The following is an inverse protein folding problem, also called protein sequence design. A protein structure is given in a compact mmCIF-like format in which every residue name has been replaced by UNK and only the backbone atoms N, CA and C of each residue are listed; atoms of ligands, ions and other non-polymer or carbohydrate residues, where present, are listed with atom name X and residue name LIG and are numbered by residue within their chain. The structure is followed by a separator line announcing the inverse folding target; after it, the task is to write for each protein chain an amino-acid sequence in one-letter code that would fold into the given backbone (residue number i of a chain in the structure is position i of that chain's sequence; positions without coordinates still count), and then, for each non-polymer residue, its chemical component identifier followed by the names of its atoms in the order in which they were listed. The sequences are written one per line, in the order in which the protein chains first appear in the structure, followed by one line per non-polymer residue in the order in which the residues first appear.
data_IF_837675843385
#
_entry.id   IF_837675843385
#
_cell.length_a   1.000
_cell.length_b   1.000
_cell.length_c   1.000
_cell.angle_alpha   90.00
_cell.angle_beta   90.00
_cell.angle_gamma   90.00
#
_symmetry.space_group_name_H-M   'P 1'
#
loop_
_entity.id
_entity.type
_entity.pdbx_description
1 polymer ?
#
# COMPACT_ATOMS: atom_id res chain seq x y z
N UNK A 1 -20.09 -17.42 10.98
CA UNK A 1 -18.91 -17.27 10.21
C UNK A 1 -20.09 -15.97 9.17
N UNK A 2 -18.99 -14.81 8.96
CA UNK A 2 -19.62 -13.41 8.76
C UNK A 2 -19.79 -13.72 7.16
N UNK A 3 -21.04 -13.91 6.58
CA UNK A 3 -21.32 -13.87 4.80
C UNK A 3 -20.53 -13.35 4.20
N UNK A 4 -20.08 -11.71 4.32
CA UNK A 4 -18.53 -11.39 3.53
C UNK A 4 -17.76 -11.61 2.85
N UNK A 5 -17.24 -12.88 4.17
CA UNK A 5 -16.07 -13.45 4.22
C UNK A 5 -15.91 -14.69 2.89
N UNK A 6 -17.04 -14.90 2.94
CA UNK A 6 -17.55 -16.44 1.57
C UNK A 6 -17.73 -15.60 0.26
N UNK A 7 -17.39 -14.21 0.46
CA UNK A 7 -17.83 -13.83 -1.56
C UNK A 7 -16.64 -14.11 -1.92
N UNK A 8 -16.92 -14.23 -3.52
CA UNK A 8 -16.15 -14.03 -4.75
C UNK A 8 -15.02 -12.70 -4.67
N UNK A 9 -13.89 -12.72 -4.57
CA UNK A 9 -12.99 -11.11 -4.82
C UNK A 9 -13.55 -9.96 -5.60
N UNK A 10 -14.21 -10.73 -6.84
CA UNK A 10 -15.05 -9.77 -7.87
C UNK A 10 -16.14 -8.87 -7.48
N UNK A 11 -17.26 -9.64 -6.88
CA UNK A 11 -18.74 -9.82 -5.87
C UNK A 11 -18.25 -8.41 -4.81
N UNK A 12 -17.42 -8.72 -4.14
CA UNK A 12 -16.90 -7.93 -3.09
C UNK A 12 -16.41 -6.74 -3.63
N UNK A 13 -15.52 -6.47 -4.79
CA UNK A 13 -15.25 -5.27 -5.60
C UNK A 13 -16.16 -4.72 -6.39
N UNK A 14 -17.34 -5.17 -6.78
CA UNK A 14 -18.09 -5.13 -7.63
C UNK A 14 -19.37 -4.27 -6.29
N UNK A 15 -19.25 -4.95 -5.03
CA UNK A 15 -20.21 -4.66 -4.17
C UNK A 15 -19.37 -3.16 -3.57
N UNK A 16 -18.34 -2.96 -3.43
CA UNK A 16 -17.61 -1.69 -3.20
C UNK A 16 -17.75 -0.49 -3.84
N UNK A 17 -17.74 -0.87 -5.31
CA UNK A 17 -18.29 0.34 -6.21
C UNK A 17 -19.65 1.27 -5.95
N UNK A 18 -20.42 -0.19 -5.99
CA UNK A 18 -22.07 0.05 -6.00
C UNK A 18 -22.62 1.10 -4.07
N UNK A 19 -21.67 0.84 -3.24
CA UNK A 19 -22.04 1.53 -1.79
C UNK A 19 -21.48 3.14 -2.03
N UNK A 20 -20.49 3.28 -3.14
CA UNK A 20 -19.93 5.02 -2.82
C UNK A 20 -19.34 4.64 -2.06
N UNK A 21 -18.51 3.61 -1.17
CA UNK A 21 -17.78 3.63 -0.42
C UNK A 21 -16.22 3.52 -0.99
N UNK A 22 -15.71 3.25 -2.48
CA UNK A 22 -14.89 3.26 -3.10
C UNK A 22 -15.09 4.69 -3.91
N UNK A 23 -14.44 5.72 -3.86
CA UNK A 23 -14.68 6.55 -5.19
C UNK A 23 -13.83 5.63 -6.63
N UNK A 24 -15.01 5.53 -7.52
CA UNK A 24 -14.31 4.90 -8.86
C UNK A 24 -13.22 5.23 -9.46
N UNK A 25 -11.65 4.48 -8.69
CA UNK A 25 -10.31 5.05 -9.61
C UNK A 25 -9.90 6.21 -8.36
N UNK A 26 -9.45 6.09 -6.88
CA UNK A 26 -8.78 6.68 -6.22
C UNK A 26 -7.01 6.17 -7.44
N UNK A 27 -6.73 7.42 -7.53
CA UNK A 27 -5.14 7.04 -8.76
C UNK A 27 -4.13 6.06 -7.32
N UNK A 28 -3.64 5.01 -8.01
CA UNK A 28 -2.89 4.41 -7.28
C UNK A 28 -1.39 5.25 -6.73
N UNK A 29 -1.38 5.30 -5.38
CA UNK A 29 0.13 6.21 -5.09
C UNK A 29 0.99 5.30 -5.35
N UNK A 30 1.85 5.97 -6.32
CA UNK A 30 3.07 5.24 -6.92
C UNK A 30 4.22 5.54 -6.72
N UNK A 31 5.20 4.94 -6.76
CA UNK A 31 6.65 5.27 -6.16
C UNK A 31 7.88 4.22 -7.58
N UNK A 32 8.65 4.62 -8.00
CA UNK A 32 10.12 4.44 -8.87
C UNK A 32 10.96 3.10 -7.80
N UNK A 33 11.51 1.99 -8.23
CA UNK A 33 12.37 1.18 -7.51
C UNK A 33 13.79 2.32 -7.14
N UNK A 34 13.97 3.39 -7.54
CA UNK A 34 14.87 3.66 -7.25
C UNK A 34 14.05 4.84 -6.10
N UNK A 35 13.20 4.80 -5.91
CA UNK A 35 12.66 5.12 -4.74
C UNK A 35 13.41 5.18 -3.31
N UNK A 36 13.94 6.34 -2.60
CA UNK A 36 14.18 6.25 -1.02
C UNK A 36 12.77 5.89 -0.22
N UNK A 37 13.36 5.07 0.67
CA UNK A 37 12.06 4.91 1.87
C UNK A 37 11.34 5.91 2.48
N UNK A 38 12.20 7.12 2.74
CA UNK A 38 11.69 8.67 3.05
C UNK A 38 10.84 8.95 1.82
N UNK A 39 10.82 9.00 0.75
CA UNK A 39 9.91 9.59 0.07
C UNK A 39 8.78 8.29 0.12
N UNK A 40 9.11 7.47 0.01
CA UNK A 40 7.71 6.21 -0.08
C UNK A 40 6.65 7.03 1.55
N UNK A 41 7.50 7.04 2.63
CA UNK A 41 6.61 7.12 3.60
C UNK A 41 6.12 8.58 3.24
N UNK A 42 6.95 9.56 2.73
CA UNK A 42 6.29 11.04 2.64
C UNK A 42 5.15 10.55 1.79
N UNK A 43 4.96 10.20 0.71
CA UNK A 43 3.84 9.73 -0.37
C UNK A 43 3.01 8.93 0.78
N UNK A 44 2.75 8.21 1.83
CA UNK A 44 1.55 7.62 2.29
C UNK A 44 1.36 8.68 3.40
N UNK A 45 1.90 9.95 3.91
CA UNK A 45 1.28 10.51 5.02
C UNK A 45 0.83 11.49 4.08
N UNK A 46 1.56 12.30 2.85
CA UNK A 46 0.69 12.87 2.23
C UNK A 46 -0.94 12.38 1.83
N UNK A 47 -0.80 11.41 1.49
CA UNK A 47 -2.00 11.08 0.39
C UNK A 47 -2.83 9.84 1.13
N UNK A 48 -2.25 10.20 2.78
CA UNK A 48 -3.68 9.27 3.47
C UNK A 48 -3.04 7.66 2.89
N UNK A 49 -2.74 7.53 2.41
CA UNK A 49 -2.44 5.64 2.48
C UNK A 49 -2.05 4.79 2.93
N UNK A 50 -2.25 3.60 2.93
CA UNK A 50 -1.45 2.55 3.70
C UNK A 50 -0.71 1.88 2.71
N UNK A 51 -0.65 1.80 1.36
CA UNK A 51 0.21 1.03 0.09
C UNK A 51 0.77 1.72 -0.86
N UNK A 52 2.14 1.85 -1.37
CA UNK A 52 2.56 2.50 -2.38
C UNK A 52 2.98 1.52 -3.66
N UNK A 53 2.48 1.38 -4.72
CA UNK A 53 2.32 0.36 -5.69
C UNK A 53 4.28 0.96 -6.46
N UNK A 54 5.10 0.09 -6.78
CA UNK A 54 6.14 0.06 -7.26
C UNK A 54 6.05 0.13 -8.96
N UNK A 55 6.13 1.01 -9.36
CA UNK A 55 6.49 0.71 -10.85
C UNK A 55 7.77 1.08 -12.00
N UNK A 56 7.38 0.85 -13.10
CA UNK A 56 9.06 0.90 -13.78
C UNK A 56 8.74 2.19 -14.81
N UNK A 57 9.42 2.74 -15.50
CA UNK A 57 9.08 3.73 -16.00
C UNK A 57 8.07 4.16 -17.45
N UNK A 58 7.64 2.46 -17.78
CA UNK A 58 6.55 2.04 -18.70
C UNK A 58 5.15 1.98 -17.33
N UNK A 59 5.37 2.18 -16.34
CA UNK A 59 4.02 2.41 -15.41
C UNK A 59 3.89 0.95 -15.27
N UNK A 60 4.50 -0.34 -15.54
CA UNK A 60 4.13 -1.86 -15.35
C UNK A 60 4.65 -2.17 -13.67
N UNK A 61 3.45 -2.99 -13.37
CA UNK A 61 4.11 -3.23 -11.54
C UNK A 61 4.86 -4.03 -11.29
N UNK A 62 6.00 -3.21 -10.46
CA UNK A 62 7.55 -4.49 -10.13
C UNK A 62 7.39 -4.33 -8.70
N UNK A 63 6.21 -4.29 -7.84
CA UNK A 63 6.39 -4.60 -6.12
C UNK A 63 5.09 -3.50 -5.66
N UNK A 64 5.09 -4.00 -4.27
CA UNK A 64 4.21 -3.12 -3.37
C UNK A 64 4.83 -3.23 -2.42
N UNK A 65 5.25 -1.81 -1.51
CA UNK A 65 5.36 -1.37 -0.16
C UNK A 65 4.36 -0.90 0.58
N UNK A 66 3.90 -1.59 1.84
CA UNK A 66 2.87 -1.32 2.72
C UNK A 66 3.16 -0.66 3.81
N UNK A 67 2.52 -0.39 4.55
CA UNK A 67 2.65 0.00 5.69
C UNK A 67 3.60 -0.68 6.88
N UNK A 68 3.31 -1.72 6.71
CA UNK A 68 3.75 -3.06 7.52
C UNK A 68 4.81 -3.19 7.40
N UNK A 69 5.22 -2.84 6.15
CA UNK A 69 6.84 -3.63 5.45
C UNK A 69 7.72 -2.70 6.16
N UNK A 70 7.41 -1.08 5.73
CA UNK A 70 7.85 0.40 6.18
C UNK A 70 8.35 0.20 8.04
N UNK A 71 7.02 -0.35 8.76
CA UNK A 71 7.01 -0.20 10.32
C UNK A 71 8.36 -1.91 10.81
N UNK A 72 8.02 -2.80 9.85
CA UNK A 72 8.95 -3.66 10.34
C UNK A 72 10.54 -3.51 10.26
N UNK A 73 10.68 -2.74 8.96
CA UNK A 73 12.18 -2.58 8.90
C UNK A 73 12.69 -1.39 10.10
N UNK A 74 11.72 -0.25 9.58
CA UNK A 74 12.45 0.68 10.78
C UNK A 74 12.33 0.34 12.22
N UNK A 75 11.74 -0.81 12.85
CA UNK A 75 11.33 -1.25 13.85
C UNK A 75 12.65 -2.28 14.02
N UNK A 76 12.91 -3.24 13.02
CA UNK A 76 14.40 -3.90 12.95
C UNK A 76 15.62 -3.38 13.29
N UNK A 77 15.43 -2.05 12.71
CA UNK A 77 17.21 -1.19 12.68
C UNK A 77 16.32 -0.68 13.95
N UNK A 78 15.99 0.36 14.22
CA UNK A 78 16.22 -0.03 15.95
C UNK A 78 16.73 -0.29 16.61
N UNK A 79 16.15 -1.76 16.57
CA UNK A 79 16.47 -3.15 17.21
C UNK A 79 17.66 -3.61 17.49
N UNK A 80 18.45 -3.20 16.00
CA UNK A 80 19.72 -3.99 15.96
C UNK A 80 21.18 -2.88 16.21
N UNK A 81 20.77 -1.38 15.93
CA UNK A 81 21.74 -0.56 16.03
C UNK A 81 21.62 0.35 17.37
N UNK A 82 20.51 0.08 18.29
CA UNK A 82 20.43 0.89 19.24
C UNK A 82 20.38 -0.09 20.72
N UNK A 83 20.38 -0.90 20.07
CA UNK A 83 20.30 -2.55 21.76
C UNK A 83 21.85 -2.94 21.65
N UNK A 84 23.18 -2.23 20.70
CA UNK A 84 24.43 -3.00 21.35
C UNK A 84 24.77 -0.99 21.74
#
# INVERSE_FOLDING_TARGET
MQPLLNLEVLDFLKMLSNTGMRSSWREQVTCHPESSLGEVVEKVVSDNVHRVWVVDEQGLLEGLVSLTDMIRVIRLWYLTEFLQ
#
